data_IF_962917532696
#
_entry.id   IF_962917532696
#
_cell.length_a   1.000
_cell.length_b   1.000
_cell.length_c   1.000
_cell.angle_alpha   90.00
_cell.angle_beta   90.00
_cell.angle_gamma   90.00
#
_symmetry.space_group_name_H-M   'P 1'
#
loop_
_entity.id
_entity.type
_entity.pdbx_description
1 polymer ?
#
# COMPACT_ATOMS: atom_id res chain seq x y z
N UNK A 1 16.11 0.59 14.81
CA UNK A 1 14.47 0.21 14.47
C UNK A 1 13.53 1.60 14.95
N UNK A 2 12.38 1.47 14.14
CA UNK A 2 11.43 2.38 14.29
C UNK A 2 10.30 2.12 15.82
N UNK A 3 9.88 2.78 16.53
CA UNK A 3 8.69 2.78 17.72
C UNK A 3 7.81 2.00 17.44
N UNK A 4 7.60 1.16 18.51
CA UNK A 4 5.82 0.76 18.09
C UNK A 4 4.88 1.53 17.29
N UNK A 5 4.93 2.37 18.21
CA UNK A 5 4.08 3.77 17.28
C UNK A 5 4.04 3.91 15.74
N UNK A 6 5.19 3.96 15.53
CA UNK A 6 5.91 4.04 13.99
C UNK A 6 5.04 2.85 13.44
N UNK A 7 5.38 1.51 13.76
CA UNK A 7 5.21 0.57 13.10
C UNK A 7 3.29 0.63 12.83
N UNK A 8 2.91 0.89 13.92
CA UNK A 8 0.98 0.94 13.97
C UNK A 8 0.71 2.09 13.09
N UNK A 9 2.06 3.00 13.30
CA UNK A 9 1.34 4.53 12.36
C UNK A 9 1.63 3.97 10.60
N UNK A 10 2.87 3.21 10.31
CA UNK A 10 3.37 2.64 8.98
C UNK A 10 1.88 1.48 8.35
N UNK A 11 1.69 0.92 8.75
CA UNK A 11 0.34 -0.05 8.95
C UNK A 11 -0.99 0.66 8.91
N UNK A 12 -1.13 1.60 9.40
CA UNK A 12 -2.48 2.31 9.41
C UNK A 12 -2.49 3.32 7.97
N UNK A 13 -1.66 3.65 8.03
CA UNK A 13 -1.51 4.42 6.37
C UNK A 13 -1.20 3.55 5.26
N UNK A 14 -0.05 2.48 5.29
CA UNK A 14 0.26 2.21 3.89
C UNK A 14 -1.20 0.88 4.00
N UNK A 15 -1.60 -0.06 4.83
CA UNK A 15 -2.57 -0.82 4.60
C UNK A 15 -4.16 -0.79 4.00
N UNK A 16 -4.73 0.48 4.77
CA UNK A 16 -6.07 0.47 4.37
C UNK A 16 -5.60 1.05 2.62
N UNK A 17 -4.70 2.02 2.50
CA UNK A 17 -4.44 2.94 1.25
C UNK A 17 -4.16 1.71 0.10
N UNK A 18 -3.39 0.19 0.87
CA UNK A 18 -3.27 -0.29 -0.55
C UNK A 18 -4.33 -1.46 -1.14
N UNK A 19 -5.46 -1.60 0.29
CA UNK A 19 -6.46 -2.17 0.16
C UNK A 19 -7.41 -1.65 -0.80
N UNK A 20 -7.60 -0.03 -0.47
CA UNK A 20 -8.60 0.64 -1.57
C UNK A 20 -8.08 0.43 -2.96
N UNK A 21 -6.86 1.05 -3.08
CA UNK A 21 -5.96 0.61 -4.39
C UNK A 21 -6.49 -0.74 -5.20
N UNK A 22 -5.70 -1.90 -4.50
CA UNK A 22 -6.22 -3.08 -5.06
C UNK A 22 -7.76 -3.18 -5.65
N UNK A 23 -8.97 -2.92 -4.83
CA UNK A 23 -10.21 -2.99 -4.73
C UNK A 23 -10.39 -2.09 -6.16
N UNK A 24 -9.90 -1.21 -6.32
CA UNK A 24 -9.86 -0.13 -7.78
C UNK A 24 -9.58 -0.31 -8.73
N UNK A 25 -8.51 -1.11 -8.52
CA UNK A 25 -7.46 -1.82 -9.86
C UNK A 25 -8.45 -2.82 -9.78
N UNK A 26 -8.78 -3.58 -9.59
CA UNK A 26 -9.56 -5.18 -9.70
C UNK A 26 -10.71 -4.65 -10.12
N UNK A 27 -11.27 -4.16 -9.37
CA UNK A 27 -13.03 -3.62 -10.23
C UNK A 27 -12.87 -3.11 -11.37
N UNK A 28 -11.79 -2.14 -11.86
CA UNK A 28 -11.64 -1.75 -13.35
C UNK A 28 -11.05 -2.99 -13.83
N UNK A 29 -10.22 -3.79 -13.99
CA UNK A 29 -9.83 -5.05 -14.67
C UNK A 29 -10.89 -5.62 -15.11
N UNK A 30 -11.79 -6.07 -14.40
CA UNK A 30 -13.39 -6.80 -13.76
C UNK A 30 -14.48 -6.20 -15.16
N UNK A 31 -14.39 -4.48 -15.06
CA UNK A 31 -14.59 -3.79 -15.60
C UNK A 31 -14.36 -4.01 -17.26
N UNK A 32 -13.16 -3.60 -17.67
CA UNK A 32 -12.40 -3.54 -18.91
C UNK A 32 -12.48 -4.67 -19.95
N UNK A 33 -13.50 -4.04 -20.87
CA UNK A 33 -13.66 -4.71 -22.48
C UNK A 33 -12.48 -4.86 -22.57
N UNK A 34 -12.54 -5.98 -23.78
CA UNK A 34 -10.85 -5.64 -24.79
C UNK A 34 -10.65 -5.04 -25.84
N UNK A 35 -11.52 -3.96 -25.69
CA UNK A 35 -11.54 -2.78 -27.19
C UNK A 35 -11.59 -1.49 -26.03
N UNK A 36 -10.95 -1.23 -24.76
CA UNK A 36 -10.79 -0.39 -23.74
C UNK A 36 -9.40 -1.19 -22.98
N UNK A 37 -8.23 -0.12 -23.55
CA UNK A 37 -7.48 -0.78 -22.48
C UNK A 37 -6.94 -0.41 -21.01
N UNK A 38 -7.33 -1.33 -20.08
CA UNK A 38 -6.87 -0.62 -18.89
C UNK A 38 -5.79 0.55 -19.10
N UNK A 39 -6.11 1.35 -18.38
CA UNK A 39 -5.42 2.81 -17.65
C UNK A 39 -5.04 2.63 -16.41
N UNK A 40 -3.57 2.71 -15.33
CA UNK A 40 -3.15 2.50 -14.45
C UNK A 40 -3.58 4.24 -13.91
N UNK A 41 -3.86 4.65 -12.56
CA UNK A 41 -3.88 5.71 -11.73
C UNK A 41 -3.30 5.84 -11.22
N UNK A 42 -2.10 6.88 -10.73
CA UNK A 42 -1.11 6.71 -9.87
C UNK A 42 -2.11 7.09 -8.20
N UNK A 43 -3.72 7.41 -8.22
CA UNK A 43 -4.29 7.08 -7.08
C UNK A 43 -5.80 7.24 -7.86
N UNK A 44 -6.17 6.34 -6.93
CA UNK A 44 -7.82 5.69 -6.99
C UNK A 44 -8.72 6.87 -6.06
N UNK A 45 -8.79 7.97 -7.16
CA UNK A 45 -9.71 8.94 -6.06
C UNK A 45 -10.93 8.26 -6.90
N UNK A 46 -12.44 8.23 -6.05
CA UNK A 46 -13.12 7.66 -5.87
C UNK A 46 -14.00 9.19 -7.25
N UNK A 47 -14.30 8.94 -8.54
CA UNK A 47 -14.60 9.32 -9.42
C UNK A 47 -16.02 10.35 -8.87
N UNK A 48 -15.93 11.74 -9.46
CA UNK A 48 -16.87 12.79 -8.61
C UNK A 48 -18.40 12.73 -9.07
N UNK A 49 -19.40 12.07 -8.56
CA UNK A 49 -20.67 11.83 -8.91
C UNK A 49 -21.27 12.32 -7.57
N UNK A 50 -21.43 13.83 -7.57
CA UNK A 50 -22.53 14.72 -6.54
C UNK A 50 -22.99 14.30 -5.46
N UNK A 51 -22.53 14.37 -4.20
CA UNK A 51 -22.98 14.58 -3.01
C UNK A 51 -21.78 14.83 -2.03
N UNK A 52 -21.70 16.47 -1.65
CA UNK A 52 -20.64 16.63 -0.93
C UNK A 52 -20.06 15.59 0.32
N UNK A 53 -21.02 15.17 0.69
CA UNK A 53 -20.49 13.98 1.81
C UNK A 53 -19.86 12.63 1.31
N UNK A 54 -20.21 12.23 0.81
CA UNK A 54 -19.89 10.95 -0.10
C UNK A 54 -17.88 11.38 -0.48
N UNK A 55 -17.92 12.42 -0.76
CA UNK A 55 -16.28 12.77 -1.01
C UNK A 55 -15.19 12.44 -0.12
N UNK A 56 -15.78 13.09 0.95
CA UNK A 56 -15.20 12.98 2.47
C UNK A 56 -14.34 11.74 2.45
N UNK A 57 -15.76 10.78 3.01
CA UNK A 57 -16.06 9.48 3.55
C UNK A 57 -15.21 8.47 2.61
N UNK A 58 -15.18 8.81 1.29
CA UNK A 58 -14.54 7.83 0.41
C UNK A 58 -12.72 8.59 -0.12
N UNK A 59 -12.21 9.55 0.38
CA UNK A 59 -11.04 9.99 0.43
C UNK A 59 -10.62 10.27 2.02
N UNK A 60 -11.23 9.50 3.00
CA UNK A 60 -10.80 9.91 4.38
C UNK A 60 -9.75 9.19 4.45
N UNK A 61 -9.26 8.05 4.24
CA UNK A 61 -8.01 6.92 4.33
C UNK A 61 -6.72 8.52 3.87
N UNK A 62 -6.62 9.03 2.63
CA UNK A 62 -5.84 10.25 2.31
C UNK A 62 -5.88 11.26 3.42
N UNK A 63 -6.98 11.79 3.73
CA UNK A 63 -6.97 12.87 4.88
C UNK A 63 -6.20 12.55 6.19
N UNK A 64 -6.28 11.06 6.14
CA UNK A 64 -5.84 10.57 7.74
C UNK A 64 -4.60 10.57 7.31
N UNK A 65 -4.16 9.81 6.23
CA UNK A 65 -2.42 9.53 6.31
C UNK A 65 -1.87 11.20 5.75
N UNK A 66 -2.69 12.44 5.43
CA UNK A 66 -2.11 13.76 5.53
C UNK A 66 -1.61 14.02 7.11
N UNK A 67 -2.59 13.79 7.91
CA UNK A 67 -2.96 13.89 8.96
C UNK A 67 -1.96 13.56 10.23
N UNK A 68 -1.53 11.98 10.24
CA UNK A 68 -1.24 11.45 10.71
C UNK A 68 0.49 11.46 10.58
N UNK A 69 0.79 11.37 9.28
CA UNK A 69 2.47 11.69 9.14
C UNK A 69 2.88 12.50 9.61
N UNK A 70 2.41 14.23 9.64
CA UNK A 70 3.14 15.43 10.56
C UNK A 70 3.07 14.77 11.87
N UNK A 71 2.25 14.03 12.50
CA UNK A 71 1.93 13.44 13.59
C UNK A 71 3.56 12.75 14.32
N UNK A 72 3.10 11.72 13.14
CA UNK A 72 4.51 10.87 13.55
C UNK A 72 6.04 11.27 13.37
N UNK A 73 6.54 12.64 12.30
CA UNK A 73 7.22 13.18 11.95
C UNK A 73 7.90 13.78 13.14
N UNK A 74 6.75 14.48 14.29
CA UNK A 74 6.70 15.32 15.29
C UNK A 74 7.41 14.42 16.31
N UNK A 75 6.41 13.33 16.42
CA UNK A 75 6.35 11.97 17.65
C UNK A 75 8.08 11.60 17.45
N UNK A 76 8.97 11.12 16.19
CA UNK A 76 9.70 10.65 16.18
C UNK A 76 10.83 11.76 15.90
N UNK A 77 11.02 13.43 16.27
CA UNK A 77 12.03 14.22 16.37
C UNK A 77 12.80 13.75 17.97
N UNK A 78 12.47 13.14 18.71
CA UNK A 78 13.41 12.09 19.44
C UNK A 78 12.32 10.90 20.11
N UNK A 79 13.09 9.71 20.20
CA UNK A 79 14.68 9.86 19.94
C UNK A 79 14.87 8.92 18.67
N UNK A 80 14.15 9.04 17.75
CA UNK A 80 14.62 7.97 16.49
C UNK A 80 15.83 8.87 15.57
N UNK A 81 15.92 7.48 14.62
CA UNK A 81 17.17 8.15 13.80
C UNK A 81 16.95 9.33 12.42
N UNK A 82 17.29 9.83 12.22
CA UNK A 82 17.06 10.78 11.53
C UNK A 82 16.83 10.67 9.95
N UNK A 83 17.68 9.14 9.43
CA UNK A 83 16.77 8.54 8.24
C UNK A 83 15.50 7.85 8.43
N UNK A 84 15.22 7.68 9.38
CA UNK A 84 13.61 7.01 9.29
C UNK A 84 12.71 8.79 8.80
N UNK A 85 13.09 9.78 9.96
CA UNK A 85 12.31 10.88 9.90
C UNK A 85 12.59 11.62 8.23
N UNK A 86 14.11 11.35 7.76
CA UNK A 86 13.58 11.23 6.15
C UNK A 86 13.13 11.13 5.19
N UNK A 87 13.04 9.38 5.38
CA UNK A 87 11.95 9.21 4.55
C UNK A 87 10.48 9.15 4.92
N UNK A 88 10.27 9.58 6.09
CA UNK A 88 8.88 9.82 6.37
C UNK A 88 8.92 11.19 5.68
N UNK A 89 9.74 12.12 5.88
CA UNK A 89 9.32 13.68 5.34
C UNK A 89 8.77 13.15 3.65
N UNK A 90 10.19 12.51 3.26
CA UNK A 90 9.57 12.15 1.70
C UNK A 90 8.63 11.28 1.18
N UNK A 91 7.41 10.80 1.84
CA UNK A 91 6.34 10.14 1.41
C UNK A 91 5.29 11.04 1.98
N UNK A 92 5.51 11.92 2.82
CA UNK A 92 4.47 13.11 3.25
C UNK A 92 4.88 14.06 1.62
N UNK A 93 6.01 14.40 1.49
CA UNK A 93 6.28 15.53 0.16
C UNK A 93 5.48 14.69 -0.59
N UNK A 94 5.37 13.38 -1.13
CA UNK A 94 5.01 12.44 -2.26
C UNK A 94 3.44 12.86 -1.99
N UNK A 95 2.89 12.78 -0.66
CA UNK A 95 1.53 12.33 -0.69
C UNK A 95 0.77 14.08 -0.66
N UNK A 96 1.65 14.97 -0.41
CA UNK A 96 1.52 16.18 -0.81
C UNK A 96 1.09 16.77 -2.24
N UNK A 97 2.17 16.25 -3.01
CA UNK A 97 2.05 16.41 -4.39
C UNK A 97 1.35 16.00 -5.26
N UNK A 98 0.61 14.73 -4.79
CA UNK A 98 -0.38 13.71 -5.37
C UNK A 98 -1.73 14.35 -5.07
N UNK A 99 -1.99 15.35 -3.87
CA UNK A 99 -3.23 16.32 -3.41
C UNK A 99 -3.09 17.47 -4.33
N UNK A 100 -2.13 18.14 -4.58
CA UNK A 100 -2.00 19.34 -5.49
C UNK A 100 -1.57 19.37 -6.82
N UNK A 101 -1.41 18.02 -7.25
CA UNK A 101 -1.71 17.40 -8.95
C UNK A 101 -3.58 17.35 -8.69
N UNK A 102 -3.42 16.50 -7.95
CA UNK A 102 -5.55 16.69 -8.23
C UNK A 102 -6.40 17.94 -7.88
N UNK A 103 -5.89 18.54 -6.72
CA UNK A 103 -7.07 19.50 -6.30
C UNK A 103 -7.04 20.56 -7.18
N UNK A 104 -6.14 21.20 -8.02
CA UNK A 104 -6.42 22.16 -8.58
C UNK A 104 -5.98 21.89 -10.28
N UNK A 105 -5.33 21.04 -10.77
CA UNK A 105 -5.00 21.07 -11.91
C UNK A 105 -3.77 22.18 -12.13
N UNK A 106 -3.62 22.26 -11.08
CA UNK A 106 -2.31 23.81 -10.82
C UNK A 106 -0.85 22.90 -12.13
N UNK A 107 -0.57 22.05 -11.05
CA UNK A 107 0.15 20.99 -12.25
C UNK A 107 -0.18 20.32 -13.44
N UNK A 108 -0.13 20.58 -14.18
CA UNK A 108 -0.35 19.15 -15.04
C UNK A 108 0.66 17.94 -15.32
N UNK A 109 0.73 17.53 -14.13
CA UNK A 109 1.82 16.18 -14.17
C UNK A 109 1.57 14.93 -14.79
N UNK A 110 1.86 14.70 -15.65
CA UNK A 110 1.24 12.90 -16.25
C UNK A 110 1.53 12.05 -15.42
N UNK A 111 0.49 11.38 -15.33
CA UNK A 111 0.71 10.28 -14.13
C UNK A 111 1.81 9.48 -14.59
N UNK A 112 2.83 9.26 -15.38
CA UNK A 112 3.87 8.49 -16.02
C UNK A 112 4.73 9.19 -14.71
N UNK A 113 4.51 10.16 -14.32
CA UNK A 113 5.64 11.18 -13.82
C UNK A 113 5.63 10.41 -11.96
N UNK A 114 4.51 10.91 -11.78
CA UNK A 114 3.93 10.30 -10.10
C UNK A 114 4.37 9.61 -10.25
N UNK A 115 4.28 8.03 -11.12
CA UNK A 115 4.68 6.85 -11.24
C UNK A 115 5.99 6.80 -10.80
N UNK A 116 6.91 8.02 -11.76
CA UNK A 116 8.50 7.77 -11.55
C UNK A 116 8.66 8.18 -10.17
N UNK A 117 7.96 9.33 -9.55
CA UNK A 117 8.79 9.95 -8.37
C UNK A 117 8.40 9.13 -7.56
N UNK A 118 7.16 7.93 -7.16
CA UNK A 118 6.47 7.14 -6.07
C UNK A 118 7.94 5.68 -6.46
N UNK A 119 8.45 5.84 -7.46
CA UNK A 119 9.07 4.94 -7.58
C UNK A 119 10.96 5.29 -6.85
N UNK A 120 11.11 6.45 -7.51
CA UNK A 120 12.23 7.50 -6.29
C UNK A 120 12.04 7.33 -5.05
N UNK A 121 11.04 7.29 -4.83
CA UNK A 121 10.45 7.37 -3.04
C UNK A 121 10.83 6.20 -2.63
N UNK A 122 10.46 5.09 -2.81
CA UNK A 122 10.28 3.90 -2.73
C UNK A 122 11.96 3.64 -2.57
N UNK A 123 13.07 3.68 -3.45
CA UNK A 123 14.13 3.46 -3.86
C UNK A 123 14.60 4.28 -2.59
N UNK A 124 14.39 5.73 -2.52
CA UNK A 124 15.17 6.46 -1.61
C UNK A 124 15.00 5.73 -0.29
N UNK A 125 13.75 5.23 0.78
CA UNK A 125 13.48 4.79 1.36
C UNK A 125 14.25 3.25 1.68
N UNK A 126 14.39 2.80 0.37
CA UNK A 126 15.49 1.21 0.53
C UNK A 126 16.94 1.94 0.88
N UNK A 127 17.42 2.64 0.54
CA UNK A 127 18.73 3.33 0.37
C UNK A 127 18.69 4.13 1.99
N UNK A 128 17.95 4.84 2.58
CA UNK A 128 17.94 5.14 3.98
C UNK A 128 17.69 3.90 4.79
N UNK A 129 16.99 3.03 4.21
CA UNK A 129 17.08 1.98 5.23
C UNK A 129 18.11 0.59 5.29
N UNK A 130 19.26 1.17 4.46
CA UNK A 130 20.48 0.45 4.23
C UNK A 130 21.76 1.25 5.49
N UNK A 131 22.33 0.84 6.89
CA UNK A 131 23.52 1.36 6.74
C UNK A 131 24.39 1.16 5.82
N UNK A 132 25.04 1.72 5.19
CA UNK A 132 26.53 1.15 4.58
C UNK A 132 27.95 1.66 5.28
N UNK A 133 27.70 2.27 6.32
CA UNK A 133 28.54 2.96 6.88
C UNK A 133 28.59 3.30 8.64
N UNK A 134 27.84 2.65 9.51
CA UNK A 134 27.65 2.50 10.68
C UNK A 134 28.35 0.77 11.34
N UNK A 135 29.23 1.34 11.95
CA UNK A 135 29.98 0.42 13.45
C UNK A 135 29.26 -0.13 14.24
N UNK A 136 27.91 0.11 14.37
CA UNK A 136 26.73 -0.19 15.18
C UNK A 136 27.11 -1.36 14.84
N UNK A 137 27.05 -2.50 16.12
CA UNK A 137 26.69 -3.62 16.49
C UNK A 137 25.19 -4.38 15.60
N UNK A 138 25.09 -4.40 14.72
CA UNK A 138 23.85 -5.14 14.43
C UNK A 138 23.91 -6.52 14.56
N UNK A 139 22.49 -6.98 15.44
CA UNK A 139 22.39 -8.26 15.33
C UNK A 139 22.28 -8.99 14.12
N UNK A 140 21.98 -10.17 14.07
CA UNK A 140 22.05 -11.09 12.99
C UNK A 140 20.77 -11.21 12.82
N UNK A 141 20.26 -11.31 13.97
CA UNK A 141 18.80 -10.94 13.69
C UNK A 141 18.16 -9.94 12.78
N UNK A 142 18.29 -8.60 13.17
CA UNK A 142 17.67 -7.47 12.35
C UNK A 142 18.90 -7.51 11.12
N UNK A 143 19.97 -7.98 10.95
CA UNK A 143 20.49 -8.30 9.53
C UNK A 143 19.69 -8.98 8.85
N UNK A 144 19.04 -10.06 9.43
CA UNK A 144 18.05 -11.21 8.45
C UNK A 144 16.88 -10.45 8.24
N UNK A 145 16.11 -9.25 9.20
CA UNK A 145 14.94 -8.89 9.17
C UNK A 145 14.45 -7.92 8.01
N UNK A 146 16.30 -7.35 7.83
CA UNK A 146 16.37 -6.04 6.32
C UNK A 146 15.59 -6.44 5.05
N UNK A 147 16.05 -7.60 4.57
CA UNK A 147 15.91 -7.87 3.20
C UNK A 147 13.96 -8.05 3.46
N UNK A 148 14.00 -8.84 4.16
CA UNK A 148 12.14 -9.22 3.97
C UNK A 148 11.56 -7.69 4.11
N UNK A 149 12.20 -6.94 5.23
CA UNK A 149 10.91 -5.34 4.89
C UNK A 149 11.72 -4.71 3.46
N UNK A 150 13.07 -4.91 3.02
CA UNK A 150 12.67 -4.32 1.94
C UNK A 150 12.44 -5.16 0.06
N UNK A 151 12.30 -6.28 0.52
CA UNK A 151 11.93 -6.82 -0.67
C UNK A 151 10.48 -6.59 -1.46
N UNK A 152 9.67 -5.92 -0.50
CA UNK A 152 8.30 -5.68 -0.98
C UNK A 152 8.84 -4.03 -0.87
N UNK A 153 9.24 -3.38 -0.52
CA UNK A 153 9.15 -2.05 -1.26
C UNK A 153 10.43 -1.58 -2.26
N UNK A 154 10.93 -2.72 -3.12
CA UNK A 154 11.94 -2.81 -4.25
C UNK A 154 10.69 -3.53 -5.09
N UNK A 155 9.49 -3.89 -4.97
CA UNK A 155 8.40 -4.51 -5.36
C UNK A 155 7.89 -3.30 -5.97
N UNK A 156 7.12 -2.57 -4.75
CA UNK A 156 6.97 -1.28 -4.98
C UNK A 156 7.42 -0.23 -5.83
N UNK A 157 8.91 -0.38 -5.91
CA UNK A 157 9.81 0.61 -6.61
C UNK A 157 9.91 -0.28 -8.41
N UNK A 158 9.93 -1.56 -8.55
CA UNK A 158 9.74 -1.91 -9.68
C UNK A 158 8.10 -1.84 -10.06
N UNK A 159 7.30 -1.97 -9.81
CA UNK A 159 6.16 -2.08 -10.32
C UNK A 159 5.77 -0.42 -10.47
N UNK A 160 6.53 0.63 -9.77
CA UNK A 160 5.70 1.77 -10.04
C UNK A 160 6.99 2.55 -11.61
N UNK A 161 8.31 1.57 -11.50
CA UNK A 161 8.77 2.32 -13.04
C UNK A 161 7.86 1.65 -14.29
N UNK A 162 7.53 0.27 -13.89
CA UNK A 162 6.80 -0.48 -15.18
C UNK A 162 5.49 0.23 -15.53
N UNK A 163 4.96 0.93 -14.45
CA UNK A 163 3.52 1.78 -14.56
C UNK A 163 4.14 3.19 -15.11
N UNK A 164 4.82 3.65 -15.01
CA UNK A 164 5.23 4.80 -15.65
C UNK A 164 6.15 5.27 -17.10
N UNK A 165 6.19 3.60 -17.76
CA UNK A 165 6.11 3.17 -18.66
C UNK A 165 4.99 2.99 -20.22
N UNK A 166 4.43 2.03 -18.84
CA UNK A 166 3.71 0.89 -19.75
C UNK A 166 2.66 0.82 -18.86
N UNK A 167 1.28 1.19 -19.42
CA UNK A 167 -0.20 0.87 -18.98
C UNK A 167 -0.01 -0.32 -18.34
N UNK A 168 0.04 -1.30 -17.36
CA UNK A 168 0.24 -2.48 -17.24
C UNK A 168 -1.16 -2.70 -16.12
N UNK A 169 -2.28 -3.47 -15.73
CA UNK A 169 -3.03 -3.48 -14.99
C UNK A 169 -2.24 -4.86 -14.09
N UNK A 170 -1.87 -5.68 -14.62
CA UNK A 170 -0.88 -6.71 -13.79
C UNK A 170 0.28 -5.61 -13.05
N UNK A 171 0.55 -4.72 -12.94
CA UNK A 171 2.13 -4.07 -12.91
C UNK A 171 1.33 -3.10 -11.61
N UNK A 172 -0.11 -2.70 -11.79
CA UNK A 172 -0.62 -1.76 -10.71
C UNK A 172 -1.40 -3.19 -9.79
N UNK A 173 -1.82 -4.11 -9.87
CA UNK A 173 -2.29 -5.03 -9.11
C UNK A 173 -1.14 -5.23 -8.74
N UNK A 174 -0.01 -5.60 -8.76
CA UNK A 174 1.51 -6.06 -7.96
C UNK A 174 1.75 -4.74 -7.67
N UNK A 175 1.73 -3.59 -7.48
CA UNK A 175 2.21 -2.80 -6.84
C UNK A 175 0.97 -2.35 -5.47
N UNK A 176 -0.13 -2.69 -5.67
CA UNK A 176 -1.09 -3.03 -4.73
C UNK A 176 -0.70 -3.66 -3.80
N UNK A 177 -0.51 -5.38 -4.33
CA UNK A 177 -0.60 -6.21 -3.38
C UNK A 177 1.21 -6.14 -2.34
N UNK A 178 1.80 -5.64 -3.16
CA UNK A 178 3.35 -5.16 -2.79
C UNK A 178 3.16 -4.15 -1.45
N UNK A 179 2.35 -3.11 -1.83
CA UNK A 179 2.19 -2.05 -0.71
C UNK A 179 1.24 -2.64 0.70
N UNK A 180 -0.26 -3.69 0.66
CA UNK A 180 -0.67 -4.09 1.26
C UNK A 180 0.10 -5.04 2.02
N UNK A 181 1.37 -6.06 1.40
CA UNK A 181 2.07 -6.84 2.23
C UNK A 181 3.24 -5.72 3.09
N UNK A 182 3.99 -4.46 2.72
CA UNK A 182 4.79 -3.85 3.07
C UNK A 182 3.64 -3.49 4.42
N UNK A 183 2.78 -2.49 3.86
CA UNK A 183 2.41 -1.99 5.45
C UNK A 183 1.49 -2.93 6.47
N UNK A 184 0.94 -4.30 6.26
CA UNK A 184 0.76 -5.49 7.27
C UNK A 184 2.39 -6.02 7.80
N UNK A 185 3.26 -5.92 6.86
CA UNK A 185 4.05 -6.68 7.37
C UNK A 185 5.01 -5.38 8.72
N UNK A 186 4.79 -4.39 8.16
CA UNK A 186 5.33 -3.24 9.16
C UNK A 186 4.79 -3.56 10.99
N UNK A 187 3.71 -3.85 10.82
CA UNK A 187 2.59 -3.72 12.29
C UNK A 187 3.10 -5.56 12.59
N UNK A 188 3.35 -6.47 11.78
CA UNK A 188 3.83 -7.75 12.33
C UNK A 188 5.37 -7.93 12.60
N UNK A 189 5.94 -6.60 12.49
CA UNK A 189 7.03 -6.62 12.75
C UNK A 189 7.44 -6.19 14.43
N UNK A 190 6.30 -5.17 14.03
CA UNK A 190 6.17 -4.71 15.20
C UNK A 190 5.53 -5.22 16.53
N UNK A 191 4.70 -5.98 16.50
CA UNK A 191 3.60 -6.52 17.27
C UNK A 191 4.99 -7.79 17.68
N UNK A 192 5.53 -8.59 16.53
CA UNK A 192 6.75 -9.20 17.06
C UNK A 192 7.85 -8.97 17.82
N UNK A 193 8.38 -7.80 17.63
CA UNK A 193 9.82 -7.25 18.55
C UNK A 193 9.35 -6.50 19.95
N UNK A 194 7.85 -5.80 19.91
CA UNK A 194 7.79 -4.68 21.30
C UNK A 194 6.74 -5.84 22.00
N UNK A 195 5.66 -6.96 21.42
CA UNK A 195 4.76 -7.16 22.47
C UNK A 195 4.86 -8.54 22.41
N UNK A 196 5.38 -9.45 21.64
CA UNK A 196 5.98 -11.11 21.77
C UNK A 196 6.84 -11.00 21.77
N UNK A 197 7.90 -10.29 22.27
CA UNK A 197 9.41 -10.68 22.01
C UNK A 197 10.10 -12.24 21.93
N UNK A 198 10.72 -11.90 20.69
CA UNK A 198 12.05 -13.13 20.88
C UNK A 198 12.50 -13.47 21.89
N UNK A 199 11.95 -14.68 22.46
CA UNK A 199 12.53 -15.79 23.59
C UNK A 199 14.05 -15.72 23.46
N UNK A 200 14.81 -15.27 24.59
CA UNK A 200 16.04 -14.99 24.41
C UNK A 200 16.81 -13.90 24.11
N UNK A 201 16.05 -12.77 23.27
CA UNK A 201 16.34 -11.73 22.10
C UNK A 201 15.85 -10.42 22.91
N UNK A 202 16.72 -9.50 23.35
CA UNK A 202 16.24 -8.16 24.15
C UNK A 202 16.12 -6.87 23.04
N UNK A 203 15.34 -6.05 22.93
CA UNK A 203 15.23 -4.99 22.12
C UNK A 203 15.65 -3.71 22.82
N UNK A 204 16.46 -3.63 23.79
CA UNK A 204 16.54 -2.68 24.50
C UNK A 204 17.70 -2.20 23.89
N UNK A 205 17.26 -1.02 22.53
CA UNK A 205 18.44 -0.45 21.91
C UNK A 205 19.15 -1.44 20.89
N UNK A 206 17.99 -1.85 20.24
CA UNK A 206 18.33 -2.81 19.12
C UNK A 206 17.71 -4.51 19.49
N UNK A 207 17.77 -5.30 18.63
CA UNK A 207 17.73 -6.66 18.45
C UNK A 207 18.88 -7.39 18.87
N UNK A 208 19.19 -7.88 20.33
CA UNK A 208 20.22 -8.66 20.94
C UNK A 208 19.63 -9.79 21.46
N UNK A 209 20.37 -10.78 20.88
CA UNK A 209 20.17 -12.49 21.59
C UNK A 209 20.76 -12.72 22.10
N UNK A 210 20.73 -13.53 23.65
CA UNK A 210 21.95 -13.50 24.07
C UNK A 210 22.66 -14.80 23.75
N UNK A 211 22.30 -15.63 23.24
CA UNK A 211 22.55 -16.92 22.90
C UNK A 211 22.49 -17.10 20.93
N UNK A 212 22.95 -17.30 20.52
CA UNK A 212 23.37 -17.43 19.13
C UNK A 212 22.47 -18.46 18.57
N UNK A 213 22.22 -19.80 19.33
CA UNK A 213 21.03 -20.66 18.74
C UNK A 213 19.64 -20.00 18.92
N UNK A 214 19.43 -18.90 20.05
CA UNK A 214 18.15 -18.04 19.65
C UNK A 214 18.08 -16.66 18.56
N UNK A 215 18.97 -16.46 18.00
CA UNK A 215 19.10 -15.56 17.42
C UNK A 215 18.46 -16.51 15.76
N UNK A 216 19.09 -17.72 15.15
CA UNK A 216 18.81 -18.38 14.40
C UNK A 216 17.29 -19.13 14.18
N UNK A 217 16.84 -19.40 16.08
CA UNK A 217 15.55 -19.69 15.97
C UNK A 217 14.51 -18.49 15.73
N UNK A 218 15.08 -17.25 16.52
CA UNK A 218 14.59 -15.68 15.71
C UNK A 218 14.23 -15.62 14.47
N UNK A 219 15.59 -16.41 13.37
CA UNK A 219 15.60 -16.20 12.17
C UNK A 219 14.39 -16.76 11.26
N UNK A 220 14.70 -18.38 11.98
CA UNK A 220 13.50 -18.77 11.15
C UNK A 220 12.53 -18.63 11.96
N UNK A 221 12.16 -18.02 12.75
CA UNK A 221 10.31 -17.52 13.11
C UNK A 221 9.91 -16.23 12.19
N UNK A 222 10.82 -15.31 11.97
CA UNK A 222 10.93 -14.23 11.09
C UNK A 222 10.75 -14.98 9.55
N UNK A 223 11.26 -15.88 8.80
CA UNK A 223 10.82 -16.36 7.97
C UNK A 223 9.88 -17.26 7.51
N UNK A 224 9.29 -17.63 8.83
CA UNK A 224 7.92 -18.55 8.80
C UNK A 224 6.92 -18.13 9.08
N UNK A 225 7.36 -16.52 9.44
CA UNK A 225 5.82 -15.50 9.92
C UNK A 225 5.98 -14.41 8.53
N UNK A 226 7.09 -14.38 7.45
CA UNK A 226 6.91 -13.47 6.46
C UNK A 226 6.38 -14.42 5.30
N UNK A 227 6.78 -15.73 5.79
CA UNK A 227 5.77 -16.72 4.60
C UNK A 227 4.42 -16.72 4.65
N UNK A 228 3.75 -16.86 5.68
CA UNK A 228 2.64 -17.47 5.90
C UNK A 228 1.89 -15.81 5.95
N UNK A 229 2.77 -14.65 6.44
CA UNK A 229 1.90 -13.22 5.91
C UNK A 229 1.80 -12.93 4.51
N UNK A 230 2.76 -13.41 3.53
CA UNK A 230 2.61 -13.36 2.14
C UNK A 230 1.31 -14.32 1.89
N UNK A 231 1.27 -15.32 2.01
CA UNK A 231 0.36 -16.19 1.77
C UNK A 231 -0.87 -15.43 2.25
N UNK A 232 -1.39 -15.10 3.11
CA UNK A 232 -2.47 -14.64 3.99
C UNK A 232 -2.70 -13.62 2.96
N UNK A 233 -2.19 -13.05 2.11
CA UNK A 233 -2.18 -11.37 1.88
C UNK A 233 -2.32 -11.82 -0.29
N UNK A 234 -1.60 -12.76 -0.21
CA UNK A 234 -1.41 -13.57 -1.71
C UNK A 234 -3.31 -14.51 -1.53
N UNK A 235 -3.92 -14.76 -0.65
CA UNK A 235 -5.15 -15.31 -0.44
C UNK A 235 -6.32 -14.14 -0.11
N UNK A 236 -6.33 -13.31 0.38
CA UNK A 236 -6.61 -11.69 0.42
C UNK A 236 -6.87 -11.19 -0.88
N UNK A 237 -5.86 -10.93 -1.73
CA UNK A 237 -6.09 -10.89 -3.37
C UNK A 237 -7.05 -11.62 -4.45
N UNK A 238 -6.89 -12.88 -3.86
CA UNK A 238 -7.61 -13.96 -5.08
C UNK A 238 -9.57 -13.73 -4.35
N UNK A 239 -10.04 -13.84 -3.34
CA UNK A 239 -10.66 -13.42 -2.24
C UNK A 239 -11.22 -12.10 -3.34
N UNK A 240 -10.48 -10.88 -2.79
CA UNK A 240 -11.02 -10.02 -3.67
C UNK A 240 -11.30 -9.82 -5.33
N UNK A 241 -10.08 -10.99 -5.66
CA UNK A 241 -10.49 -10.57 -7.36
C UNK A 241 -12.00 -11.55 -7.22
N UNK A 242 -12.08 -12.61 -7.18
CA UNK A 242 -13.27 -13.39 -7.10
C UNK A 242 -14.52 -12.18 -6.39
N UNK A 243 -14.39 -11.86 -5.39
CA UNK A 243 -15.46 -10.66 -5.21
C UNK A 243 -15.73 -9.84 -6.37
N UNK A 244 -14.92 -9.38 -6.68
CA UNK A 244 -14.95 -7.95 -7.79
C UNK A 244 -15.72 -8.60 -9.22
N UNK A 245 -14.92 -9.67 -9.67
CA UNK A 245 -15.36 -10.11 -10.71
C UNK A 245 -17.46 -10.40 -10.26
N UNK A 246 -17.50 -10.84 -9.03
CA UNK A 246 -19.20 -11.39 -8.58
C UNK A 246 -19.75 -10.03 -8.89
N UNK A 247 -19.60 -8.94 -8.31
CA UNK A 247 -19.97 -7.60 -8.07
C UNK A 247 -20.18 -7.24 -9.60
N UNK A 248 -19.36 -7.49 -10.68
CA UNK A 248 -19.44 -6.75 -12.02
C UNK A 248 -20.33 -7.45 -12.60
N UNK A 249 -20.28 -9.11 -12.67
CA UNK A 249 -21.29 -9.90 -13.06
C UNK A 249 -22.90 -9.69 -12.85
N UNK A 250 -23.49 -9.41 -11.25
CA UNK A 250 -24.40 -9.15 -10.44
C UNK A 250 -24.53 -7.31 -11.69
N UNK A 251 -24.02 -6.39 -11.52
CA UNK A 251 -24.62 -5.31 -11.64
C UNK A 251 -24.67 -5.77 -13.46
N UNK A 252 -24.26 -6.10 -14.21
CA UNK A 252 -24.48 -6.33 -15.75
C UNK A 252 -25.60 -7.23 -15.73
N UNK A 253 -26.07 -7.89 -14.82
CA UNK A 253 -27.68 -8.76 -14.91
C UNK A 253 -28.62 -7.52 -14.61
N UNK A 254 -28.13 -6.53 -13.21
CA UNK A 254 -29.55 -5.64 -13.01
C UNK A 254 -29.37 -4.62 -14.62
N UNK A 255 -28.51 -4.13 -15.24
CA UNK A 255 -28.39 -3.28 -16.18
C UNK A 255 -29.26 -3.79 -17.26
N UNK A 256 -29.00 -5.30 -17.72
CA UNK A 256 -29.65 -6.09 -18.58
C UNK A 256 -31.16 -6.04 -18.51
N UNK A 257 -31.54 -6.38 -17.24
CA UNK A 257 -33.01 -6.37 -16.79
C UNK A 257 -33.61 -4.60 -16.53
N UNK A 258 -32.86 -3.98 -15.76
CA UNK A 258 -33.47 -2.65 -16.52
C UNK A 258 -34.11 -1.97 -17.99
N UNK A 259 -32.62 -2.16 -18.47
CA UNK A 259 -33.26 -2.24 -20.25
C UNK A 259 -34.28 -2.97 -20.91
N UNK A 260 -34.59 -4.13 -20.50
CA UNK A 260 -35.47 -4.70 -20.83
C UNK A 260 -37.05 -4.09 -20.43
N UNK A 261 -37.03 -3.99 -19.15
CA UNK A 261 -38.16 -2.89 -18.50
C UNK A 261 -38.62 -1.73 -19.03
N UNK A 262 -37.14 -0.99 -19.10
CA UNK A 262 -37.98 0.68 -20.11
C UNK A 262 -38.14 0.02 -21.79
N UNK A 263 -37.33 -1.03 -22.60
CA UNK A 263 -38.09 -1.23 -23.57
C UNK A 263 -39.71 -1.23 -23.41
N UNK A 264 -39.69 -2.26 -22.70
CA UNK A 264 -41.14 -2.65 -22.49
C UNK A 264 -42.00 -1.81 -22.37
N UNK A 265 -42.02 -0.29 -21.41
CA UNK A 265 -42.45 0.27 -20.70
C UNK A 265 -42.39 1.20 -22.16
N UNK A 266 -41.44 1.48 -22.93
CA UNK A 266 -41.73 2.56 -24.37
C UNK A 266 -42.86 1.70 -25.24
N UNK A 267 -42.33 0.52 -25.71
CA UNK A 267 -43.28 -0.38 -26.43
C UNK A 267 -44.94 -0.12 -26.00
N UNK A 268 -45.80 -0.27 -25.09
CA UNK A 268 -46.60 0.27 -24.53
C UNK A 268 -47.31 1.67 -24.71
N UNK A 269 -46.01 2.48 -25.00
CA UNK A 269 -46.88 3.86 -25.47
C UNK A 269 -47.08 4.24 -26.47
N UNK A 270 -46.36 3.28 -27.59
CA UNK A 270 -46.28 3.71 -29.26
C UNK A 270 -47.82 3.25 -29.79
N UNK A 271 -48.76 2.70 -28.69
CA UNK A 271 -50.11 2.02 -29.05
C UNK A 271 -51.07 3.20 -28.76
N UNK A 272 -51.55 4.33 -28.52
CA UNK A 272 -52.16 5.41 -28.31
C UNK A 272 -52.10 6.47 -29.34
#
# INVERSE_FOLDING_TARGET
>A
MGSLLGHITAFSIIFPLAIQRLWSSLSLQAQSSPSDPFKPRPWYFSTFTSESDHHLRRNATIYLSLLLLPITIFASLHPISTRHVASLILFFLLLALILLADSRRLLLLPDGALFFLSAFVFLADSALSNPNNSTAHFSEVDSHLRPLTMGPTLVCAVACVVLAFVSSGSADVALSIALALKGSWELQVGLTFYVLKLRGCSTAGGVRCELHEDATRGMHTLDLLFSAHAFAIASLCLGMQWIAAKWVNRTAETDAMLTRLVQISTSDLEFD
#
